data_IF_671604579031
#
_entry.id   IF_671604579031
#
_cell.length_a   1.000
_cell.length_b   1.000
_cell.length_c   1.000
_cell.angle_alpha   90.00
_cell.angle_beta   90.00
_cell.angle_gamma   90.00
#
_symmetry.space_group_name_H-M   'P 1'
#
loop_
_entity.id
_entity.type
_entity.pdbx_description
1 polymer ?
#
# COMPACT_ATOMS: atom_id res chain seq x y z
N UNK A 1 -21.98 12.82 -18.78
CA UNK A 1 -20.49 11.72 -18.70
C UNK A 1 -20.15 11.22 -17.37
N UNK A 2 -19.84 11.75 -16.15
CA UNK A 2 -19.75 11.40 -15.44
C UNK A 2 -20.97 10.53 -14.70
N UNK A 3 -22.29 10.22 -14.38
CA UNK A 3 -22.87 9.46 -14.07
C UNK A 3 -22.70 8.31 -14.41
N UNK A 4 -22.56 8.27 -15.63
CA UNK A 4 -22.34 6.73 -17.06
C UNK A 4 -20.95 6.19 -16.49
N UNK A 5 -19.84 6.57 -15.98
CA UNK A 5 -18.79 6.12 -15.58
C UNK A 5 -19.04 5.73 -14.10
N UNK A 6 -19.52 6.15 -13.47
CA UNK A 6 -19.63 5.80 -12.16
C UNK A 6 -20.67 4.38 -12.20
N UNK A 7 -22.08 4.51 -12.90
CA UNK A 7 -22.58 3.20 -13.03
C UNK A 7 -21.50 2.26 -13.47
N UNK A 8 -20.71 2.32 -14.61
CA UNK A 8 -19.84 0.97 -14.95
C UNK A 8 -19.28 0.90 -14.05
N UNK A 9 -17.98 1.49 -13.25
CA UNK A 9 -17.47 1.37 -12.67
C UNK A 9 -18.30 0.71 -11.43
N UNK A 10 -19.24 0.45 -10.71
CA UNK A 10 -20.21 0.05 -9.76
C UNK A 10 -20.18 -1.67 -10.37
N UNK A 11 -21.08 -1.46 -11.52
CA UNK A 11 -21.30 -2.57 -12.46
C UNK A 11 -19.92 -3.40 -12.26
N UNK A 12 -18.68 -3.01 -12.93
CA UNK A 12 -17.23 -4.14 -12.53
C UNK A 12 -16.97 -4.34 -11.54
N UNK A 13 -17.41 -3.46 -10.50
CA UNK A 13 -16.77 -3.69 -9.30
C UNK A 13 -17.48 -5.04 -8.32
N UNK A 14 -18.78 -4.54 -9.19
CA UNK A 14 -19.52 -6.16 -8.42
C UNK A 14 -19.51 -7.62 -9.03
N UNK A 15 -19.23 -7.15 -10.28
CA UNK A 15 -18.30 -8.35 -10.86
C UNK A 15 -17.22 -8.70 -10.15
N UNK A 16 -16.33 -7.91 -9.98
CA UNK A 16 -14.99 -8.17 -9.62
C UNK A 16 -15.21 -8.81 -8.04
N UNK A 17 -16.17 -8.55 -7.39
CA UNK A 17 -16.18 -9.16 -5.81
C UNK A 17 -17.33 -10.29 -5.92
N UNK A 18 -17.89 -10.58 -7.15
CA UNK A 18 -18.47 -11.99 -7.32
C UNK A 18 -17.54 -12.93 -7.83
N UNK A 19 -16.40 -12.58 -8.24
CA UNK A 19 -16.02 -14.05 -8.78
C UNK A 19 -14.60 -13.84 -7.58
N UNK A 20 -14.92 -12.25 -7.01
CA UNK A 20 -13.59 -13.25 -5.72
C UNK A 20 -14.16 -14.42 -4.84
N UNK A 21 -15.32 -14.44 -4.63
CA UNK A 21 -15.87 -15.59 -4.54
C UNK A 21 -15.15 -17.19 -4.05
N UNK A 22 -14.82 -17.25 -5.39
CA UNK A 22 -13.80 -18.57 -5.40
C UNK A 22 -12.51 -18.33 -4.57
N UNK A 23 -11.93 -17.78 -4.40
CA UNK A 23 -10.52 -17.09 -4.00
C UNK A 23 -10.99 -17.59 -2.17
N UNK A 24 -11.76 -17.72 -1.35
CA UNK A 24 -12.08 -17.72 -0.17
C UNK A 24 -12.70 -19.30 0.07
N UNK A 25 -12.38 -19.62 1.69
CA UNK A 25 -12.85 -20.75 2.27
C UNK A 25 -13.98 -20.29 3.11
N UNK A 26 -15.03 -20.84 3.11
CA UNK A 26 -15.90 -20.78 3.67
C UNK A 26 -16.36 -21.37 4.70
N UNK A 27 -16.56 -21.14 6.06
CA UNK A 27 -16.86 -21.57 7.39
C UNK A 27 -18.35 -21.63 7.67
N UNK A 28 -18.86 -22.42 8.12
CA UNK A 28 -20.77 -22.11 8.94
C UNK A 28 -20.52 -22.47 10.25
N UNK A 29 -20.87 -22.09 11.21
CA UNK A 29 -20.89 -22.32 12.76
C UNK A 29 -21.86 -21.38 13.25
N UNK A 30 -22.08 -22.29 14.83
CA UNK A 30 -23.44 -21.42 15.84
C UNK A 30 -22.01 -20.88 16.64
N UNK A 31 -22.07 -19.25 16.92
CA UNK A 31 -20.98 -18.51 17.94
C UNK A 31 -21.54 -18.87 19.73
N UNK A 32 -21.08 -18.31 20.10
CA UNK A 32 -21.11 -18.89 21.79
C UNK A 32 -22.85 -18.22 22.16
N UNK A 33 -23.27 -17.13 21.22
CA UNK A 33 -24.91 -16.72 21.68
C UNK A 33 -25.66 -17.63 20.45
N UNK A 34 -25.35 -18.14 20.49
CA UNK A 34 -25.97 -19.19 19.05
C UNK A 34 -26.53 -18.13 17.97
N UNK A 35 -25.94 -17.72 17.32
CA UNK A 35 -25.75 -16.84 16.34
C UNK A 35 -25.24 -17.77 15.45
N UNK A 36 -25.86 -17.81 14.11
CA UNK A 36 -25.37 -18.00 12.93
C UNK A 36 -24.51 -17.43 11.97
N UNK A 37 -23.07 -18.20 12.24
CA UNK A 37 -21.92 -17.38 11.63
C UNK A 37 -21.30 -17.93 10.51
N UNK A 38 -21.32 -17.04 9.66
CA UNK A 38 -20.23 -17.18 8.72
C UNK A 38 -19.13 -16.71 8.24
N UNK A 39 -17.84 -17.47 8.37
CA UNK A 39 -16.58 -17.20 8.37
C UNK A 39 -16.39 -17.32 6.71
N UNK A 40 -15.25 -16.28 6.14
CA UNK A 40 -14.67 -16.31 5.01
C UNK A 40 -13.17 -16.23 5.34
N UNK A 41 -12.24 -16.94 5.02
CA UNK A 41 -10.93 -17.06 5.15
C UNK A 41 -9.92 -16.64 3.81
N UNK A 42 -8.98 -15.82 3.79
CA UNK A 42 -8.65 -16.06 2.63
C UNK A 42 -6.94 -15.32 2.83
N UNK A 43 -5.79 -16.09 2.55
CA UNK A 43 -4.47 -15.47 2.82
C UNK A 43 -3.97 -13.76 2.14
N UNK A 44 -3.39 -13.65 2.95
CA UNK A 44 -2.21 -12.32 1.99
C UNK A 44 -0.93 -12.36 3.44
N UNK A 45 -0.30 -12.02 2.39
CA UNK A 45 1.73 -12.45 2.64
C UNK A 45 2.10 -13.73 3.81
N UNK A 46 0.97 -14.67 3.59
CA UNK A 46 1.10 -16.28 4.20
C UNK A 46 0.78 -16.22 5.21
N UNK A 47 -0.34 -15.27 5.43
CA UNK A 47 -0.94 -15.44 6.72
C UNK A 47 -2.78 -15.33 6.56
N UNK A 48 -3.58 -16.17 7.53
CA UNK A 48 -4.76 -16.65 7.09
C UNK A 48 -5.79 -15.48 7.16
N UNK A 49 -6.23 -14.33 6.67
CA UNK A 49 -7.27 -13.30 7.43
C UNK A 49 -8.91 -14.12 7.10
N UNK A 50 -9.20 -13.29 7.84
CA UNK A 50 -11.02 -13.71 8.28
C UNK A 50 -11.64 -12.97 8.37
N UNK A 51 -12.91 -12.79 7.38
CA UNK A 51 -14.25 -11.74 7.63
C UNK A 51 -15.46 -12.82 8.17
N UNK A 52 -16.20 -11.97 8.90
CA UNK A 52 -17.39 -13.00 9.41
C UNK A 52 -18.70 -12.04 9.35
N UNK A 53 -19.90 -12.72 9.03
CA UNK A 53 -20.95 -11.97 9.17
C UNK A 53 -22.47 -12.65 10.00
N UNK A 54 -22.34 -12.02 11.21
CA UNK A 54 -23.09 -12.80 11.88
C UNK A 54 -24.48 -12.59 11.98
N UNK A 55 -25.55 -13.27 11.59
CA UNK A 55 -26.89 -13.26 11.37
C UNK A 55 -27.45 -13.38 13.33
N UNK A 56 -28.63 -12.20 12.95
CA UNK A 56 -29.32 -12.48 14.47
C UNK A 56 -30.72 -13.44 13.92
N UNK A 57 -31.26 -14.17 15.32
CA UNK A 57 -32.30 -14.58 14.74
C UNK A 57 -33.43 -14.43 14.04
N UNK A 58 -33.88 -13.33 14.39
CA UNK A 58 -34.88 -12.37 13.89
C UNK A 58 -34.59 -11.64 12.56
N UNK A 59 -33.60 -12.29 11.90
CA UNK A 59 -33.78 -11.76 10.41
C UNK A 59 -33.24 -12.83 9.75
N UNK A 60 -34.25 -12.87 8.21
CA UNK A 60 -33.62 -13.67 7.19
C UNK A 60 -32.35 -13.73 7.19
N UNK A 61 -31.64 -15.17 7.44
CA UNK A 61 -30.36 -14.96 6.93
C UNK A 61 -30.11 -15.97 5.83
N UNK A 62 -29.85 -15.58 4.71
CA UNK A 62 -29.37 -16.14 3.39
C UNK A 62 -27.91 -16.27 3.89
N UNK A 63 -27.72 -17.70 3.22
CA UNK A 63 -26.23 -18.43 3.41
C UNK A 63 -25.44 -17.42 2.31
N UNK A 64 -26.48 -16.99 0.86
CA UNK A 64 -25.69 -16.59 0.05
C UNK A 64 -25.31 -15.45 0.71
N UNK A 65 -25.93 -14.37 1.13
CA UNK A 65 -25.82 -13.48 1.58
C UNK A 65 -24.53 -13.00 2.37
N UNK A 66 -24.58 -14.05 3.50
CA UNK A 66 -23.54 -14.17 4.68
C UNK A 66 -22.25 -14.44 3.96
N UNK A 67 -22.01 -15.33 3.10
CA UNK A 67 -20.87 -15.52 2.37
C UNK A 67 -20.47 -14.25 1.43
N UNK A 68 -21.16 -13.52 0.72
CA UNK A 68 -21.00 -12.35 0.27
C UNK A 68 -20.59 -11.46 1.41
N UNK A 69 -21.23 -11.29 2.43
CA UNK A 69 -20.53 -9.92 3.28
C UNK A 69 -19.24 -10.81 4.20
N UNK A 70 -19.37 -11.71 4.72
CA UNK A 70 -17.93 -12.49 5.21
C UNK A 70 -16.73 -12.13 3.96
N UNK A 71 -16.73 -12.49 2.73
CA UNK A 71 -15.89 -12.48 1.93
C UNK A 71 -15.24 -11.31 1.72
N UNK A 72 -16.41 -9.89 1.32
CA UNK A 72 -16.33 -8.44 1.62
C UNK A 72 -15.55 -8.12 2.60
N UNK A 73 -16.15 -8.65 3.84
CA UNK A 73 -15.02 -8.01 5.07
C UNK A 73 -13.65 -8.47 5.15
N UNK A 74 -13.34 -9.63 4.83
CA UNK A 74 -12.61 -10.56 4.45
C UNK A 74 -11.27 -9.64 3.67
N UNK A 75 -12.15 -9.15 2.45
CA UNK A 75 -11.42 -8.42 1.47
C UNK A 75 -10.85 -7.13 1.94
N UNK A 76 -11.82 -6.72 2.62
CA UNK A 76 -11.53 -5.38 3.31
C UNK A 76 -10.40 -4.89 4.09
N UNK A 77 -10.28 -6.01 5.41
CA UNK A 77 -9.00 -6.57 6.06
C UNK A 77 -7.78 -6.60 5.10
N UNK A 78 -7.86 -7.28 4.34
CA UNK A 78 -6.99 -7.24 3.37
C UNK A 78 -6.33 -6.57 2.86
N UNK A 79 -7.33 -5.43 1.91
CA UNK A 79 -7.13 -4.38 1.11
C UNK A 79 -6.38 -3.44 2.62
N UNK A 80 -7.11 -2.84 3.53
CA UNK A 80 -5.72 -2.31 4.82
C UNK A 80 -4.59 -2.53 4.86
N UNK A 81 -4.80 -4.19 4.94
CA UNK A 81 -3.33 -4.67 4.90
C UNK A 81 -1.93 -3.61 4.09
N UNK A 82 -2.65 -4.25 2.88
CA UNK A 82 -2.07 -3.39 1.40
C UNK A 82 -1.75 -1.97 1.35
N UNK A 83 -2.55 -1.29 1.72
CA UNK A 83 -2.72 0.04 2.46
C UNK A 83 -1.49 0.57 2.90
N UNK A 84 -1.44 -0.42 3.98
CA UNK A 84 -0.76 -0.17 4.92
C UNK A 84 0.74 -0.74 4.86
N UNK A 85 1.17 -1.48 4.32
CA UNK A 85 2.22 -2.16 3.62
C UNK A 85 2.54 -1.32 2.43
N UNK A 86 1.66 -0.89 1.33
CA UNK A 86 2.09 0.20 0.89
C UNK A 86 2.61 1.84 1.32
N UNK A 87 2.16 2.26 2.02
CA UNK A 87 2.32 3.51 2.78
C UNK A 87 3.62 3.20 3.61
N UNK A 88 3.77 1.78 4.13
CA UNK A 88 5.26 1.48 4.84
C UNK A 88 6.29 2.17 3.78
N UNK A 89 6.27 1.37 2.27
CA UNK A 89 6.88 1.12 1.29
C UNK A 89 7.30 2.92 0.79
N UNK A 90 6.08 3.11 0.59
CA UNK A 90 6.03 5.04 0.38
C UNK A 90 7.08 5.72 0.83
N UNK A 91 6.80 5.57 2.10
CA UNK A 91 7.13 6.04 3.39
C UNK A 91 8.89 5.92 3.30
N UNK A 92 9.06 5.30 3.04
CA UNK A 92 10.99 4.64 3.07
C UNK A 92 11.34 4.89 1.55
N UNK A 93 11.04 4.96 0.36
CA UNK A 93 11.10 6.02 -0.65
C UNK A 93 11.25 7.06 -0.64
N UNK A 94 10.07 7.89 0.39
CA UNK A 94 10.74 9.30 0.51
C UNK A 94 11.81 9.50 1.12
N UNK A 95 12.39 8.65 2.25
CA UNK A 95 13.35 8.76 3.34
C UNK A 95 14.50 8.58 2.22
N UNK A 96 14.59 7.42 1.24
CA UNK A 96 15.92 7.18 0.66
C UNK A 96 15.92 8.42 -0.79
N UNK A 97 15.02 9.38 -0.93
CA UNK A 97 15.32 9.91 -1.80
C UNK A 97 15.59 10.89 -0.65
N UNK A 98 15.18 11.80 0.31
CA UNK A 98 15.74 12.83 1.12
C UNK A 98 17.13 12.47 1.27
N UNK A 99 17.72 11.28 1.51
CA UNK A 99 18.74 11.04 1.79
C UNK A 99 19.78 11.18 0.58
N UNK A 100 19.59 10.80 -0.07
CA UNK A 100 20.19 10.85 -1.58
C UNK A 100 20.38 12.63 -2.15
N UNK A 101 19.37 13.25 -1.90
CA UNK A 101 19.53 14.68 -2.01
C UNK A 101 20.46 15.61 -1.03
N UNK A 102 20.55 15.09 -0.33
CA UNK A 102 21.00 15.51 1.42
C UNK A 102 22.67 15.01 0.96
N UNK A 103 23.07 13.95 0.10
CA UNK A 103 24.45 13.23 -0.15
C UNK A 103 24.63 14.14 -1.55
N UNK A 104 23.89 14.64 -2.17
CA UNK A 104 24.13 15.10 -3.61
C UNK A 104 24.29 16.71 -3.14
N UNK A 105 23.67 17.61 -2.29
CA UNK A 105 23.98 18.70 -1.79
C UNK A 105 25.28 18.58 -1.47
N UNK A 106 25.77 17.74 -0.31
CA UNK A 106 27.26 17.61 0.38
C UNK A 106 28.43 17.63 -0.95
N UNK A 107 27.84 16.91 -1.79
CA UNK A 107 28.65 16.38 -2.97
C UNK A 107 28.80 17.54 -3.76
N UNK A 108 27.96 18.41 -4.14
CA UNK A 108 28.28 19.62 -4.83
C UNK A 108 28.90 20.77 -4.38
N UNK A 109 28.61 20.53 -3.11
CA UNK A 109 29.57 21.40 -2.05
C UNK A 109 31.24 21.32 -2.31
N UNK A 110 31.67 20.40 -1.71
CA UNK A 110 32.71 19.43 -2.11
C UNK A 110 33.37 19.28 -3.58
N UNK A 111 32.57 19.43 -4.08
CA UNK A 111 32.99 19.71 -6.08
C UNK A 111 33.07 20.77 -6.22
N UNK A 112 32.38 21.45 -5.65
CA UNK A 112 32.35 23.25 -5.53
C UNK A 112 33.78 23.99 -5.36
N UNK A 113 34.18 23.24 -4.11
CA UNK A 113 35.35 24.00 -3.12
C UNK A 113 36.30 23.50 -4.10
N UNK A 114 36.77 22.17 -4.32
CA UNK A 114 37.67 21.61 -4.96
C UNK A 114 38.19 22.89 -6.15
N UNK A 115 36.87 22.49 -7.03
CA UNK A 115 37.38 23.71 -7.87
C UNK A 115 38.27 25.00 -7.81
N UNK A 116 36.97 25.69 -6.76
CA UNK A 116 37.69 27.26 -5.99
C UNK A 116 39.08 26.58 -5.48
N UNK A 117 39.80 25.84 -5.35
CA UNK A 117 40.73 25.23 -4.53
C UNK A 117 42.00 25.22 -5.73
N UNK A 118 41.22 24.40 -6.75
CA UNK A 118 42.59 24.42 -7.77
C UNK A 118 42.66 25.78 -8.41
N UNK A 119 41.96 26.32 -8.62
CA UNK A 119 41.77 27.72 -9.65
C UNK A 119 42.78 28.54 -8.51
N UNK A 120 42.76 28.31 -7.60
CA UNK A 120 43.68 29.59 -6.48
C UNK A 120 44.76 28.95 -6.54
N UNK A 121 44.96 27.45 -6.89
CA UNK A 121 46.83 26.70 -6.98
C UNK A 121 47.14 27.17 -7.82
N UNK A 122 46.55 27.25 -9.62
CA UNK A 122 46.48 27.62 -10.63
C UNK A 122 46.60 29.28 -10.63
N UNK A 123 45.87 30.10 -9.57
CA UNK A 123 46.34 31.25 -9.82
C UNK A 123 48.04 31.68 -9.24
N UNK A 124 48.21 30.49 -8.26
CA UNK A 124 49.39 30.95 -7.41
C UNK A 124 50.58 30.52 -8.29
N UNK A 125 50.43 29.59 -9.09
CA UNK A 125 51.70 29.09 -9.93
C UNK A 125 52.02 30.20 -11.42
N UNK A 126 50.91 30.50 -11.52
CA UNK A 126 50.75 31.88 -12.51
C UNK A 126 51.56 32.91 -12.28
N UNK A 127 50.99 33.17 -10.69
CA UNK A 127 52.03 34.93 -10.06
C UNK A 127 53.42 34.13 -9.46
N UNK A 128 53.63 33.23 -9.46
CA UNK A 128 54.61 32.67 -9.13
C UNK A 128 55.68 32.74 -10.52
N UNK A 129 55.46 32.57 -11.62
CA UNK A 129 55.93 32.53 -12.88
C UNK A 129 56.26 33.66 -13.69
N UNK A 130 55.46 34.75 -13.00
CA UNK A 130 55.61 36.25 -13.37
C UNK A 130 56.57 37.03 -12.61
N UNK A 131 56.69 36.23 -11.06
CA UNK A 131 57.75 36.92 -10.56
C UNK A 131 59.18 36.22 -10.97
N UNK A 132 59.55 35.25 -11.79
CA UNK A 132 60.60 34.96 -12.06
C UNK A 132 60.84 35.53 -13.18
#
# INVERSE_FOLDING_TARGET
MKKKFEKFEKKEFKIIMKYSLDKYKFYQYKDKNAKDTVAAASTYAGRTVKGYAKCDPKDQFSIEKGKELAAARCNAKIAAKRVKRASAKYMESRMQLFEAKRFMARMTEYYTDAVDQLDEANAAVTDLMKSM
#
